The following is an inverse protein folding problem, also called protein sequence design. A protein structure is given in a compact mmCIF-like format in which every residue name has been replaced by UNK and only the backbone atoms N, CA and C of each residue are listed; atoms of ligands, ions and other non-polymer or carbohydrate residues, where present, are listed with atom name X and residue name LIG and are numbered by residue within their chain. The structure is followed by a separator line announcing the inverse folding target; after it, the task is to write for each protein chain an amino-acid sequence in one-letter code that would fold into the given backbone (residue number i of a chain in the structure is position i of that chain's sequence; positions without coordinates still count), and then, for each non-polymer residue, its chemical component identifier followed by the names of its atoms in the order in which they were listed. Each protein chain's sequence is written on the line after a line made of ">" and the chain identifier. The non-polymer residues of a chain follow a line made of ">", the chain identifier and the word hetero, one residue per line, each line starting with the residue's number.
data_IF_054616053265
#
_entry.id   IF_054616053265
#
_cell.length_a   1.000
_cell.length_b   1.000
_cell.length_c   1.000
_cell.angle_alpha   90.00
_cell.angle_beta   90.00
_cell.angle_gamma   90.00
#
_symmetry.space_group_name_H-M   'P 1'
#
loop_
_entity.id
_entity.type
_entity.pdbx_description
1 polymer ?
#
# COMPACT_ATOMS: atom_id res chain seq x y z
N UNK A 1 -3.00 59.09 16.63
CA UNK A 1 -3.40 59.23 15.31
C UNK A 1 -3.03 57.61 15.45
N UNK A 2 -4.54 56.92 15.00
CA UNK A 2 -4.61 55.41 14.73
C UNK A 2 -4.11 55.47 13.17
N UNK A 3 -3.90 54.11 12.46
CA UNK A 3 -3.57 53.97 11.77
C UNK A 3 -4.83 53.07 11.40
N UNK A 4 -5.27 53.43 9.81
CA UNK A 4 -6.46 53.03 9.28
C UNK A 4 -5.73 51.64 8.63
N UNK A 5 -6.37 50.49 9.36
CA UNK A 5 -5.82 49.16 8.63
C UNK A 5 -7.42 48.97 7.96
N UNK A 6 -6.97 48.40 6.68
CA UNK A 6 -7.60 48.42 5.49
C UNK A 6 -7.82 46.96 5.78
N UNK A 7 -9.16 46.69 5.62
CA UNK A 7 -9.57 45.40 5.85
C UNK A 7 -9.55 44.45 5.14
N UNK A 8 -9.48 45.03 3.91
CA UNK A 8 -8.97 43.83 2.40
C UNK A 8 -7.83 43.57 2.68
N UNK A 9 -6.67 44.43 3.25
CA UNK A 9 -5.11 43.48 3.06
C UNK A 9 -5.09 42.33 4.12
N UNK A 10 -6.12 42.49 5.20
CA UNK A 10 -5.92 40.96 5.67
C UNK A 10 -7.01 39.28 5.88
N UNK A 11 -7.96 40.33 4.40
CA UNK A 11 -8.75 39.49 3.97
C UNK A 11 -7.81 38.44 2.96
N UNK A 12 -6.54 39.40 2.31
CA UNK A 12 -6.26 38.45 0.89
C UNK A 12 -5.09 37.65 1.93
N UNK A 13 -4.55 38.04 2.91
CA UNK A 13 -3.28 37.40 3.46
C UNK A 13 -3.94 35.53 4.08
N UNK A 14 -5.30 36.13 4.78
CA UNK A 14 -6.16 34.64 5.27
C UNK A 14 -6.35 33.99 4.43
N UNK A 15 -6.51 34.54 2.68
CA UNK A 15 -7.20 33.66 1.82
C UNK A 15 -5.93 32.75 0.90
N UNK A 16 -5.33 33.50 0.80
CA UNK A 16 -3.38 33.08 0.18
C UNK A 16 -3.15 31.43 1.40
N UNK A 17 -3.27 31.99 2.74
CA UNK A 17 -2.55 30.95 3.61
C UNK A 17 -3.49 29.95 3.36
N UNK A 18 -4.70 29.42 3.45
CA UNK A 18 -5.53 28.64 3.52
C UNK A 18 -5.96 28.07 2.29
N UNK A 19 -5.52 28.59 0.84
CA UNK A 19 -5.00 27.83 -0.27
C UNK A 19 -3.68 27.34 -0.46
N UNK A 20 -3.04 27.34 0.61
CA UNK A 20 -1.79 26.65 0.49
C UNK A 20 -1.69 26.07 1.35
N UNK A 21 -2.45 26.01 2.15
CA UNK A 21 -3.09 24.72 3.68
C UNK A 21 -3.66 23.62 2.44
N UNK A 22 -4.86 23.93 1.86
CA UNK A 22 -5.61 22.94 0.74
C UNK A 22 -4.49 22.56 -0.07
N UNK A 23 -3.81 23.38 -0.51
CA UNK A 23 -2.43 23.01 -1.78
C UNK A 23 -1.61 21.78 -1.40
N UNK A 24 -1.24 22.04 -0.30
CA UNK A 24 -0.18 20.91 0.72
C UNK A 24 -0.80 19.72 1.15
N UNK A 25 -2.09 19.85 1.71
CA UNK A 25 -2.84 19.07 2.09
C UNK A 25 -3.23 17.71 1.19
N UNK A 26 -3.42 18.35 -0.24
CA UNK A 26 -3.99 17.25 -1.76
C UNK A 26 -2.56 16.87 -2.02
N UNK A 27 -1.26 17.55 -1.85
CA UNK A 27 0.21 16.64 -2.19
C UNK A 27 0.11 15.51 -1.19
N UNK A 28 -0.02 15.65 0.11
CA UNK A 28 0.36 14.40 0.99
C UNK A 28 -0.69 13.48 0.96
N UNK A 29 -1.51 13.77 0.27
CA UNK A 29 -2.67 12.66 -0.06
C UNK A 29 -1.92 11.52 -1.34
N UNK A 30 -1.33 12.00 -2.20
CA UNK A 30 -0.63 11.57 -3.44
C UNK A 30 0.46 10.70 -3.08
N UNK A 31 0.79 10.73 -2.18
CA UNK A 31 2.48 10.07 -1.26
C UNK A 31 1.52 8.31 -1.15
N UNK A 32 0.42 8.48 -0.70
CA UNK A 32 -0.44 7.07 0.28
C UNK A 32 -0.49 6.14 -1.07
N UNK A 33 -0.54 6.22 -2.25
CA UNK A 33 -0.75 5.39 -3.40
C UNK A 33 -0.17 4.48 -3.92
N UNK A 34 1.09 4.53 -3.40
CA UNK A 34 1.78 3.91 -4.13
C UNK A 34 2.82 2.68 -3.60
N UNK A 35 2.32 1.86 -2.48
CA UNK A 35 2.35 0.84 -1.75
C UNK A 35 2.71 -0.36 -2.58
N UNK A 36 4.26 -0.66 -2.63
CA UNK A 36 4.42 -2.29 -3.42
C UNK A 36 3.76 -3.21 -2.22
N UNK A 37 3.03 -4.23 -3.25
CA UNK A 37 2.45 -5.66 -2.77
C UNK A 37 3.78 -6.72 -2.88
N UNK A 38 3.63 -7.40 -1.91
CA UNK A 38 4.36 -8.44 -1.55
C UNK A 38 4.10 -9.29 -2.54
N UNK A 39 5.35 -10.47 -2.96
CA UNK A 39 4.63 -11.22 -3.91
C UNK A 39 5.90 -11.98 -3.83
N UNK A 40 5.81 -13.36 -4.56
CA UNK A 40 6.09 -14.41 -4.34
C UNK A 40 7.61 -14.54 -5.11
N UNK A 41 8.55 -15.02 -4.96
CA UNK A 41 9.90 -15.02 -5.80
C UNK A 41 10.33 -16.72 -5.82
N UNK A 42 10.59 -17.18 -6.30
CA UNK A 42 11.03 -18.65 -7.02
C UNK A 42 12.81 -18.45 -8.26
N UNK A 43 13.80 -18.51 -8.31
CA UNK A 43 14.20 -19.03 -9.41
C UNK A 43 13.82 -19.74 -10.11
N UNK A 44 13.56 -19.62 -11.61
CA UNK A 44 13.55 -20.60 -12.74
C UNK A 44 12.12 -21.25 -12.20
N UNK A 45 11.26 -20.30 -12.18
CA UNK A 45 9.64 -20.50 -11.98
C UNK A 45 9.02 -19.29 -12.19
N UNK A 46 8.04 -19.46 -13.69
CA UNK A 46 7.41 -18.26 -13.90
C UNK A 46 6.47 -17.96 -13.23
N UNK A 47 6.08 -16.57 -13.82
CA UNK A 47 5.27 -16.15 -12.65
C UNK A 47 3.51 -16.72 -12.81
N UNK A 48 3.12 -17.56 -14.06
CA UNK A 48 1.97 -18.83 -14.12
C UNK A 48 1.91 -19.58 -13.10
N UNK A 49 3.10 -20.34 -13.37
CA UNK A 49 3.53 -21.85 -12.17
C UNK A 49 3.47 -21.09 -10.58
N UNK A 50 3.83 -19.73 -10.04
CA UNK A 50 4.22 -19.24 -9.07
C UNK A 50 2.72 -19.30 -8.32
N UNK A 51 1.73 -18.35 -9.29
CA UNK A 51 0.66 -18.43 -9.20
C UNK A 51 -0.72 -19.95 -8.96
N UNK A 52 -0.10 -20.45 -9.48
CA UNK A 52 -0.37 -22.20 -9.52
C UNK A 52 -0.03 -22.87 -8.31
N UNK A 53 1.16 -22.59 -7.60
CA UNK A 53 1.70 -23.16 -6.42
C UNK A 53 0.77 -22.30 -5.23
N UNK A 54 0.94 -20.82 -5.44
CA UNK A 54 -0.29 -19.99 -4.34
C UNK A 54 -1.73 -20.38 -4.33
N UNK A 55 -2.34 -20.92 -5.66
CA UNK A 55 -3.19 -21.14 -5.46
C UNK A 55 -3.77 -22.46 -5.00
N UNK A 56 -2.58 -23.55 -5.14
CA UNK A 56 -2.28 -24.67 -4.79
C UNK A 56 -2.46 -24.68 -2.66
N UNK A 57 -1.41 -24.02 -2.56
CA UNK A 57 -1.42 -23.34 -1.29
C UNK A 57 -2.70 -23.00 -0.41
N UNK A 58 -3.47 -22.10 -0.68
CA UNK A 58 -4.27 -21.56 -0.37
C UNK A 58 -6.05 -22.83 -0.55
N UNK A 59 -6.09 -23.18 -1.50
CA UNK A 59 -6.67 -24.49 -1.81
C UNK A 59 -6.75 -25.66 -0.45
N UNK A 60 -5.31 -25.90 -0.09
CA UNK A 60 -5.03 -26.92 1.45
C UNK A 60 -5.17 -26.24 2.52
N UNK A 61 -5.37 -24.96 2.47
CA UNK A 61 -5.48 -24.05 3.63
C UNK A 61 -6.78 -23.74 3.65
N UNK A 62 -7.66 -24.27 3.03
CA UNK A 62 -9.01 -23.74 2.90
C UNK A 62 -10.11 -25.45 3.06
N UNK A 63 -9.15 -26.35 2.47
CA UNK A 63 -9.68 -27.85 3.03
C UNK A 63 -9.96 -28.29 4.43
N UNK A 64 -8.79 -27.05 5.31
CA UNK A 64 -8.22 -27.64 6.72
C UNK A 64 -9.34 -26.90 7.46
N UNK A 65 -10.09 -26.05 6.99
CA UNK A 65 -11.26 -24.97 8.17
C UNK A 65 -10.72 -24.29 8.91
N UNK A 66 -9.22 -23.85 9.04
CA UNK A 66 -8.59 -23.03 9.84
C UNK A 66 -9.65 -21.84 9.54
N UNK A 67 -9.44 -20.91 10.34
CA UNK A 67 -9.89 -19.30 10.98
C UNK A 67 -9.19 -18.35 9.87
N UNK A 68 -9.55 -17.26 9.46
CA UNK A 68 -8.87 -16.56 8.26
C UNK A 68 -7.73 -16.05 9.19
N UNK A 69 -7.89 -15.66 10.18
CA UNK A 69 -6.36 -15.24 10.74
C UNK A 69 -5.40 -16.40 10.98
N UNK A 70 -5.77 -17.41 10.73
CA UNK A 70 -4.64 -18.29 10.12
C UNK A 70 -4.20 -18.56 8.83
N UNK A 71 -4.77 -18.31 8.21
CA UNK A 71 -5.40 -18.80 6.72
C UNK A 71 -3.72 -17.98 5.58
N UNK A 72 -3.77 -16.94 6.03
CA UNK A 72 -2.83 -16.22 5.51
C UNK A 72 -1.19 -16.89 5.95
N UNK A 73 -0.95 -16.88 7.57
CA UNK A 73 0.40 -17.41 7.88
C UNK A 73 0.55 -18.49 7.39
N UNK A 74 -0.59 -19.80 7.53
CA UNK A 74 -0.45 -20.80 6.26
C UNK A 74 -0.11 -21.25 5.44
N UNK A 75 -0.69 -19.84 4.22
CA UNK A 75 -0.26 -20.10 2.95
C UNK A 75 0.82 -19.54 2.80
N UNK A 76 1.49 -18.77 3.85
CA UNK A 76 3.05 -18.43 3.91
C UNK A 76 3.58 -19.70 3.95
N UNK A 77 3.77 -20.17 5.09
CA UNK A 77 4.02 -21.40 5.42
C UNK A 77 4.51 -22.64 4.53
N UNK A 78 3.32 -23.06 4.12
CA UNK A 78 3.08 -23.96 2.53
C UNK A 78 4.00 -23.25 1.21
N UNK A 79 4.12 -22.08 1.38
CA UNK A 79 4.75 -21.17 -0.04
C UNK A 79 6.27 -20.83 0.33
N UNK A 80 6.71 -21.10 1.54
CA UNK A 80 8.52 -21.32 2.21
C UNK A 80 8.80 -22.70 1.98
N UNK A 81 7.58 -23.52 2.16
CA UNK A 81 8.24 -25.13 2.25
C UNK A 81 8.42 -25.29 0.43
N UNK A 82 7.18 -24.79 0.01
CA UNK A 82 7.92 -25.26 -1.57
C UNK A 82 9.11 -24.57 -1.95
N UNK A 83 9.99 -23.35 -0.88
CA UNK A 83 11.13 -22.70 -1.36
C UNK A 83 11.10 -21.45 -2.10
N UNK A 84 9.87 -20.71 -2.21
CA UNK A 84 9.52 -19.46 -2.65
C UNK A 84 9.72 -18.53 -1.29
N UNK A 85 10.04 -17.35 -1.97
CA UNK A 85 10.36 -16.47 -0.52
C UNK A 85 9.57 -15.30 -0.88
N UNK A 86 9.25 -14.52 -0.14
CA UNK A 86 8.18 -13.89 -0.09
C UNK A 86 9.52 -11.97 -0.36
N UNK A 87 9.13 -11.32 -1.44
CA UNK A 87 9.82 -9.88 -2.10
C UNK A 87 8.69 -9.00 -1.56
N UNK A 88 9.23 -7.91 -1.70
CA UNK A 88 8.32 -6.47 -1.90
C UNK A 88 8.76 -5.97 -3.09
N UNK A 89 9.57 -5.60 -3.58
CA UNK A 89 9.98 -5.11 -5.25
C UNK A 89 10.08 -5.94 -6.17
N UNK A 90 9.18 -5.67 -6.83
CA UNK A 90 9.15 -6.01 -8.23
C UNK A 90 10.03 -5.67 -9.06
N UNK A 91 10.76 -6.26 -9.92
CA UNK A 91 11.99 -5.19 -10.36
C UNK A 91 11.22 -4.72 -11.83
N UNK A 92 11.24 -3.72 -12.23
CA UNK A 92 10.36 -3.04 -13.18
C UNK A 92 10.70 -3.40 -14.78
#
# INVERSE_FOLDING_TARGET
>A
MRPCSNPCTDALETLLTRALFALAAAGLLLTACSTSKPYWFKNEVSAFDTANFESECKFQTGLSKVKEDQAEELVKHCMQAKGFRQRVDKPN
#
